data_IF_472733160099
#
_entry.id   IF_472733160099
#
_cell.length_a   1.000
_cell.length_b   1.000
_cell.length_c   1.000
_cell.angle_alpha   90.00
_cell.angle_beta   90.00
_cell.angle_gamma   90.00
#
_symmetry.space_group_name_H-M   'P 1'
#
loop_
_entity.id
_entity.type
_entity.pdbx_description
1 polymer ?
#
# COMPACT_ATOMS: atom_id res chain seq x y z
N UNK A 1 -20.78 -16.89 28.28
CA UNK A 1 -21.03 -15.87 27.08
C UNK A 1 -20.87 -16.20 26.11
N UNK A 2 -21.92 -16.28 24.67
CA UNK A 2 -21.66 -16.79 24.11
C UNK A 2 -20.31 -15.95 22.94
N UNK A 3 -19.46 -16.73 22.33
CA UNK A 3 -18.33 -15.57 21.85
C UNK A 3 -19.09 -14.92 20.55
N UNK A 4 -18.60 -13.65 20.80
CA UNK A 4 -19.50 -12.72 19.24
C UNK A 4 -18.46 -12.99 18.12
N UNK A 5 -19.19 -13.52 17.40
CA UNK A 5 -18.22 -14.11 15.93
C UNK A 5 -19.00 -13.81 14.96
N UNK A 6 -18.06 -12.97 14.04
CA UNK A 6 -18.76 -12.28 12.58
C UNK A 6 -18.11 -13.10 11.65
N UNK A 7 -18.58 -12.93 10.47
CA UNK A 7 -18.82 -13.10 8.95
C UNK A 7 -16.92 -13.44 8.67
N UNK A 8 -16.52 -12.40 9.07
CA UNK A 8 -15.03 -12.15 8.83
C UNK A 8 -14.00 -12.81 9.80
N UNK A 9 -14.40 -13.04 10.95
CA UNK A 9 -13.60 -14.14 11.95
C UNK A 9 -14.16 -15.20 11.66
N UNK A 10 -15.00 -15.88 11.02
CA UNK A 10 -15.75 -17.25 10.69
C UNK A 10 -14.30 -17.62 9.47
N UNK A 11 -14.32 -16.42 8.64
CA UNK A 11 -13.29 -16.63 7.87
C UNK A 11 -12.01 -16.77 7.91
N UNK A 12 -11.46 -15.77 8.56
CA UNK A 12 -10.13 -15.67 9.20
C UNK A 12 -10.03 -17.35 9.98
N UNK A 13 -10.78 -17.80 10.52
CA UNK A 13 -10.63 -19.10 11.88
C UNK A 13 -10.72 -20.62 10.50
N UNK A 14 -11.49 -20.22 9.31
CA UNK A 14 -11.86 -21.29 8.30
C UNK A 14 -10.36 -21.96 7.60
N UNK A 15 -11.07 -22.25 6.74
CA UNK A 15 -10.45 -22.60 5.52
C UNK A 15 -9.07 -21.86 5.31
N UNK A 16 -7.79 -21.76 5.13
CA UNK A 16 -7.25 -21.18 4.30
C UNK A 16 -7.34 -20.31 3.04
N UNK A 17 -7.45 -21.47 2.31
CA UNK A 17 -7.62 -21.24 1.07
C UNK A 17 -8.77 -20.43 0.31
N UNK A 18 -9.27 -21.13 1.11
CA UNK A 18 -11.10 -19.88 0.81
C UNK A 18 -11.09 -18.45 1.79
N UNK A 19 -9.94 -18.68 2.86
CA UNK A 19 -9.94 -17.45 3.56
C UNK A 19 -9.04 -16.30 2.74
N UNK A 20 -7.75 -16.63 1.79
CA UNK A 20 -6.75 -15.79 1.04
C UNK A 20 -7.90 -15.23 0.01
N UNK A 21 -9.17 -16.23 -1.05
CA UNK A 21 -9.66 -15.99 -1.81
C UNK A 21 -10.83 -14.52 -1.34
N UNK A 22 -11.43 -15.29 -0.47
CA UNK A 22 -12.53 -14.16 0.11
C UNK A 22 -12.39 -12.41 0.71
N UNK A 23 -11.02 -12.74 0.89
CA UNK A 23 -10.42 -11.66 1.67
C UNK A 23 -9.63 -10.46 0.75
N UNK A 24 -9.32 -11.16 -0.21
CA UNK A 24 -8.54 -10.19 -1.51
C UNK A 24 -9.18 -10.02 -2.55
N UNK A 25 -10.47 -10.75 -2.78
CA UNK A 25 -11.00 -10.25 -3.78
C UNK A 25 -11.41 -8.62 -3.72
N UNK A 26 -12.35 -8.52 -2.54
CA UNK A 26 -12.96 -7.21 -2.30
C UNK A 26 -11.83 -6.22 -1.77
N UNK A 27 -10.06 -6.46 -1.84
CA UNK A 27 -9.29 -5.82 -1.30
C UNK A 27 -8.54 -4.95 -2.81
N UNK A 28 -8.78 -6.05 -3.87
CA UNK A 28 -8.17 -5.88 -5.42
C UNK A 28 -9.50 -4.68 -5.79
N UNK A 29 -10.79 -5.27 -5.69
CA UNK A 29 -11.67 -4.59 -6.14
C UNK A 29 -11.99 -2.65 -5.46
N UNK A 30 -11.31 -3.07 -4.21
CA UNK A 30 -11.36 -1.36 -3.63
C UNK A 30 -10.05 -0.26 -3.95
N UNK A 31 -8.62 -1.07 -4.15
CA UNK A 31 -7.35 -0.98 -4.63
C UNK A 31 -7.82 -0.48 -6.01
N UNK A 32 -8.56 -1.03 -6.59
CA UNK A 32 -8.63 -1.12 -8.43
C UNK A 32 -9.15 0.29 -8.36
N UNK A 33 -10.34 0.80 -7.63
CA UNK A 33 -11.05 2.07 -8.05
C UNK A 33 -10.70 3.16 -6.91
N UNK A 34 -10.01 2.73 -6.37
CA UNK A 34 -8.93 4.05 -5.57
C UNK A 34 -7.54 4.55 -7.01
N UNK A 35 -7.20 3.26 -7.84
CA UNK A 35 -6.48 3.75 -8.82
C UNK A 35 -7.19 4.55 -9.92
N UNK A 36 -8.18 3.92 -10.03
CA UNK A 36 -9.42 4.90 -11.24
C UNK A 36 -9.04 6.57 -10.38
N UNK A 37 -9.79 6.37 -9.43
CA UNK A 37 -9.85 7.74 -8.41
C UNK A 37 -8.44 8.66 -8.90
N UNK A 38 -7.47 8.24 -8.77
CA UNK A 38 -6.01 8.57 -8.67
C UNK A 38 -5.61 9.56 -10.22
N UNK A 39 -6.17 8.46 -11.11
CA UNK A 39 -6.05 8.87 -12.41
C UNK A 39 -7.15 10.18 -13.44
N UNK A 40 -8.34 9.78 -12.64
CA UNK A 40 -9.24 10.66 -12.81
C UNK A 40 -9.44 12.34 -11.46
N UNK A 41 -8.92 12.41 -10.68
CA UNK A 41 -8.36 13.61 -10.30
C UNK A 41 -6.91 14.00 -10.91
N UNK A 42 -5.78 13.16 -11.02
CA UNK A 42 -4.65 13.89 -12.22
C UNK A 42 -5.08 14.76 -13.18
N UNK A 43 -6.35 14.11 -13.77
CA UNK A 43 -6.84 14.52 -15.27
C UNK A 43 -7.65 15.96 -15.08
N UNK A 44 -8.87 15.92 -14.01
CA UNK A 44 -9.32 17.16 -13.27
C UNK A 44 -8.39 18.38 -12.67
N UNK A 45 -7.33 18.30 -12.27
CA UNK A 45 -6.22 19.19 -11.98
C UNK A 45 -5.60 19.43 -13.50
N UNK A 46 -5.13 18.77 -13.89
CA UNK A 46 -4.49 18.79 -15.14
C UNK A 46 -5.11 19.97 -16.35
N UNK A 47 -6.56 19.80 -16.13
CA UNK A 47 -7.24 20.71 -16.88
C UNK A 47 -7.23 22.40 -16.10
N UNK A 48 -6.50 22.67 -14.56
CA UNK A 48 -6.56 24.36 -14.54
C UNK A 48 -4.94 25.14 -14.76
N UNK A 49 -4.20 23.90 -15.98
CA UNK A 49 -3.08 24.51 -16.28
C UNK A 49 -1.94 24.07 -15.42
N UNK A 50 -0.65 24.41 -16.18
CA UNK A 50 0.61 23.94 -15.45
C UNK A 50 1.15 24.83 -13.87
N UNK A 51 0.44 25.55 -13.60
CA UNK A 51 0.82 25.62 -12.13
C UNK A 51 -0.06 25.13 -10.89
N UNK A 52 -1.32 25.05 -11.67
CA UNK A 52 -2.18 23.91 -10.44
C UNK A 52 -1.45 22.49 -10.65
N UNK A 53 -0.80 21.77 -11.74
CA UNK A 53 -0.43 20.35 -11.15
C UNK A 53 1.18 20.86 -10.79
N UNK A 54 1.85 21.98 -10.92
CA UNK A 54 3.02 21.65 -9.88
C UNK A 54 2.83 22.22 -8.65
N UNK A 55 1.61 22.84 -8.37
CA UNK A 55 1.17 22.90 -6.83
C UNK A 55 0.99 21.42 -6.02
N UNK A 56 0.08 20.88 -6.22
CA UNK A 56 -0.25 19.07 -6.16
C UNK A 56 1.31 18.70 -6.31
N UNK A 57 1.80 18.38 -7.26
CA UNK A 57 3.31 18.22 -7.30
C UNK A 57 4.46 18.40 -5.99
N UNK A 58 4.25 19.82 -5.74
CA UNK A 58 4.85 20.09 -4.69
C UNK A 58 4.52 19.88 -3.41
N UNK A 59 3.29 19.05 -2.87
CA UNK A 59 2.79 18.45 -1.86
C UNK A 59 2.77 17.17 -1.84
N UNK A 60 2.99 16.36 -2.89
CA UNK A 60 3.22 14.92 -3.50
C UNK A 60 4.02 14.30 -2.64
N UNK A 61 5.28 14.85 -2.04
CA UNK A 61 6.34 14.16 -1.37
C UNK A 61 5.63 13.78 -0.05
N UNK A 62 5.29 15.26 0.75
CA UNK A 62 4.59 15.08 1.99
C UNK A 62 3.34 14.25 1.98
N UNK A 63 2.70 14.73 1.19
CA UNK A 63 1.53 13.40 1.22
C UNK A 63 1.85 12.37 1.42
N UNK A 64 2.66 11.63 0.37
CA UNK A 64 3.08 10.60 0.32
C UNK A 64 3.89 10.18 1.50
N UNK A 65 4.45 10.78 2.54
CA UNK A 65 4.73 10.29 4.09
C UNK A 65 3.69 10.51 5.15
N UNK A 66 2.98 11.32 4.58
CA UNK A 66 1.58 11.03 5.48
C UNK A 66 0.78 9.84 5.40
N UNK A 67 0.74 9.58 4.16
CA UNK A 67 0.25 8.07 3.97
C UNK A 67 1.14 6.93 4.08
N UNK A 68 2.12 7.41 4.12
CA UNK A 68 3.18 6.37 4.96
C UNK A 68 3.01 6.04 6.02
N UNK A 69 3.17 6.83 6.51
CA UNK A 69 3.36 6.18 8.66
C UNK A 69 1.72 6.26 8.40
N UNK A 70 0.40 6.59 7.97
CA UNK A 70 -0.87 6.14 8.50
C UNK A 70 -1.14 4.73 7.70
N UNK A 71 -0.50 4.09 6.53
CA UNK A 71 -0.97 2.66 5.88
C UNK A 71 -0.12 2.21 7.12
N UNK A 72 1.20 2.36 7.38
CA UNK A 72 2.07 1.35 8.43
C UNK A 72 1.37 1.38 9.67
N UNK A 73 0.62 2.19 9.91
CA UNK A 73 0.23 2.04 11.40
C UNK A 73 -1.27 1.02 11.11
N UNK A 74 -1.80 1.34 10.10
CA UNK A 74 -2.72 0.37 9.33
C UNK A 74 -2.59 -0.87 9.37
N UNK A 75 -1.53 -1.24 9.03
CA UNK A 75 -1.10 -2.71 8.84
C UNK A 75 -0.53 -2.97 10.41
N UNK A 76 0.10 -2.29 11.34
CA UNK A 76 0.55 -2.53 12.57
C UNK A 76 -0.69 -3.23 12.95
N UNK A 77 -2.10 -2.30 13.04
CA UNK A 77 -3.32 -2.71 13.40
C UNK A 77 -3.90 -3.93 12.82
N UNK A 78 -4.03 -4.17 11.43
CA UNK A 78 -4.20 -5.31 10.88
C UNK A 78 -3.58 -6.35 11.42
N UNK A 79 -2.31 -6.96 11.71
CA UNK A 79 -1.49 -7.55 12.15
C UNK A 79 -1.82 -7.85 13.71
N UNK A 80 -1.83 -7.18 14.33
CA UNK A 80 -1.84 -7.24 15.59
C UNK A 80 -3.36 -8.13 16.21
N UNK A 81 -4.42 -6.95 15.07
CA UNK A 81 -5.81 -7.77 15.78
C UNK A 81 -6.20 -9.22 15.15
N UNK A 82 -5.86 -9.39 13.80
CA UNK A 82 -5.49 -10.95 13.63
C UNK A 82 -5.07 -11.64 13.78
N UNK A 83 -3.59 -11.63 15.02
CA UNK A 83 -3.30 -12.67 15.75
C UNK A 83 -4.19 -12.96 16.72
N UNK A 84 -4.17 -11.83 17.51
CA UNK A 84 -5.59 -11.71 18.68
C UNK A 84 -6.99 -12.77 18.16
N UNK A 85 -7.64 -12.29 17.27
CA UNK A 85 -8.60 -13.34 16.82
C UNK A 85 -8.19 -14.75 16.76
N UNK A 86 -6.88 -15.42 16.05
CA UNK A 86 -6.34 -16.24 16.03
C UNK A 86 -6.55 -17.17 16.94
N UNK A 87 -5.92 -16.53 18.50
CA UNK A 87 -5.81 -16.71 19.65
C UNK A 87 -6.45 -16.71 20.60
N UNK A 88 -8.04 -16.53 19.65
CA UNK A 88 -9.69 -16.19 20.38
C UNK A 88 -9.92 -15.17 21.75
N UNK A 89 -8.66 -14.35 21.62
CA UNK A 89 -8.41 -12.91 22.92
C UNK A 89 -9.00 -11.86 22.20
N UNK A 90 -10.33 -11.81 22.51
CA UNK A 90 -11.07 -11.25 22.06
C UNK A 90 -11.18 -9.66 23.25
N UNK A 91 -10.61 -9.68 23.92
CA UNK A 91 -10.16 -8.46 25.05
C UNK A 91 -8.62 -8.06 24.56
N UNK A 92 -8.17 -8.81 24.12
CA UNK A 92 -6.63 -8.09 23.50
C UNK A 92 -6.71 -7.68 22.12
N UNK A 93 -7.94 -8.08 21.51
CA UNK A 93 -8.37 -7.74 19.80
C UNK A 93 -8.92 -6.05 20.10
N UNK A 94 -10.13 -6.24 21.02
CA UNK A 94 -10.42 -4.51 21.20
C UNK A 94 -9.38 -3.81 21.69
N UNK A 95 -8.60 -4.31 22.61
CA UNK A 95 -7.27 -3.46 23.34
C UNK A 95 -6.75 -2.82 22.37
N UNK A 96 -6.61 -3.35 21.17
CA UNK A 96 -5.72 -3.54 19.85
C UNK A 96 -6.27 -2.12 19.37
N UNK A 97 -7.79 -2.32 19.35
CA UNK A 97 -8.37 -1.59 18.19
C UNK A 97 -8.63 0.03 18.71
N UNK A 98 -8.31 -0.10 20.15
CA UNK A 98 -8.20 1.35 20.87
C UNK A 98 -7.53 1.81 21.16
N UNK A 99 -6.18 0.87 20.98
CA UNK A 99 -4.82 1.68 20.92
C UNK A 99 -4.23 2.25 19.33
N UNK A 100 -5.14 1.28 18.49
CA UNK A 100 -4.78 1.94 17.04
C UNK A 100 -5.66 3.02 17.25
N UNK A 101 -6.50 3.31 17.38
CA UNK A 101 -7.47 4.75 17.25
C UNK A 101 -7.01 5.71 18.06
N UNK A 102 -6.66 5.00 19.36
CA UNK A 102 -6.11 6.57 19.64
C UNK A 102 -4.36 6.95 19.23
N UNK A 103 -3.49 6.04 18.92
CA UNK A 103 -2.35 6.24 17.50
C UNK A 103 -2.53 7.12 16.57
N UNK A 104 -4.00 6.55 15.69
CA UNK A 104 -4.42 7.39 14.84
C UNK A 104 -4.59 9.04 15.51
N UNK A 105 -5.13 9.51 15.90
CA UNK A 105 -5.83 10.82 16.55
C UNK A 105 -4.11 11.78 17.13
N UNK A 106 -3.52 10.60 17.97
CA UNK A 106 -2.55 11.22 18.00
C UNK A 106 -1.29 11.91 16.75
N UNK A 107 -1.15 10.72 16.09
CA UNK A 107 -0.51 11.00 14.74
C UNK A 107 -0.65 12.11 13.77
N UNK A 108 -2.16 11.89 13.85
CA UNK A 108 -2.99 12.97 12.81
C UNK A 108 -3.19 14.41 13.79
N UNK A 109 -3.16 15.01 14.56
CA UNK A 109 -2.78 15.76 15.20
C UNK A 109 -1.35 16.51 15.57
N UNK A 110 -0.59 15.31 15.95
CA UNK A 110 0.66 15.71 15.52
C UNK A 110 1.35 16.31 14.44
N UNK A 111 0.48 15.69 13.05
CA UNK A 111 0.99 15.49 11.46
C UNK A 111 0.49 17.24 11.67
N UNK A 112 -0.94 17.51 11.95
CA UNK A 112 -1.37 18.90 11.99
C UNK A 112 -0.74 19.93 12.35
N UNK A 113 0.19 19.58 13.38
CA UNK A 113 0.24 20.73 14.68
C UNK A 113 1.85 21.43 14.31
N UNK A 114 2.73 20.06 13.52
CA UNK A 114 4.09 20.14 13.07
C UNK A 114 4.28 20.93 11.40
N UNK A 115 2.76 20.04 10.62
CA UNK A 115 3.19 20.82 9.59
C UNK A 115 2.46 21.93 8.89
N UNK A 116 1.13 21.98 9.49
CA UNK A 116 0.47 22.97 8.97
C UNK A 116 1.42 24.91 9.58
N UNK A 117 2.13 24.72 10.33
CA UNK A 117 2.32 26.21 10.27
C UNK A 117 4.05 26.19 9.59
N UNK A 118 4.85 25.40 9.25
CA UNK A 118 5.87 24.87 8.57
C UNK A 118 5.65 24.28 6.83
N UNK A 119 4.52 23.81 6.40
CA UNK A 119 4.54 24.04 5.15
C UNK A 119 4.86 25.45 4.65
N UNK A 120 4.89 26.37 4.27
CA UNK A 120 5.15 27.34 3.82
C UNK A 120 6.21 27.37 3.84
N UNK A 121 7.32 27.50 4.41
CA UNK A 121 8.52 27.34 4.55
C UNK A 121 9.35 26.15 4.31
N UNK A 122 8.74 25.20 4.47
CA UNK A 122 9.16 24.01 3.33
C UNK A 122 9.15 23.88 2.02
N UNK A 123 7.96 24.94 1.46
CA UNK A 123 7.74 24.76 0.18
C UNK A 123 8.63 26.03 -0.63
N UNK A 124 9.31 27.48 0.11
CA UNK A 124 9.86 28.28 -0.08
C UNK A 124 11.38 28.14 -0.21
N UNK A 125 11.96 26.89 0.90
CA UNK A 125 13.18 26.12 1.32
C UNK A 125 13.56 25.42 -0.53
N UNK A 126 12.57 25.02 -0.60
CA UNK A 126 12.93 23.99 -1.90
C UNK A 126 13.08 24.34 -3.44
N UNK A 127 13.13 25.83 -2.90
CA UNK A 127 13.78 26.82 -3.99
C UNK A 127 12.04 27.35 -5.00
N UNK A 128 10.54 26.82 -4.73
CA UNK A 128 9.58 26.97 -5.31
C UNK A 128 9.08 28.17 -5.43
N UNK A 129 8.46 29.53 -6.16
CA UNK A 129 8.55 30.63 -6.52
C UNK A 129 7.13 30.96 -7.48
N UNK A 130 6.48 31.56 -6.78
CA UNK A 130 5.58 32.44 -8.01
C UNK A 130 4.03 31.51 -7.46
N UNK A 131 3.14 31.99 -8.40
CA UNK A 131 1.61 31.76 -8.05
C UNK A 131 1.00 29.71 -7.66
N UNK A 132 2.68 28.85 -8.43
CA UNK A 132 1.98 27.34 -8.06
C UNK A 132 2.47 27.16 -6.51
N UNK A 133 3.22 28.07 -5.51
CA UNK A 133 3.70 28.20 -4.47
C UNK A 133 2.33 28.35 -3.59
N UNK A 134 1.78 29.81 -3.99
CA UNK A 134 0.68 30.12 -3.02
C UNK A 134 -0.38 28.95 -3.62
N UNK A 135 -0.54 28.27 -4.81
CA UNK A 135 -1.80 27.32 -4.94
C UNK A 135 -1.22 26.03 -3.85
N UNK A 136 -0.07 25.78 -3.85
CA UNK A 136 0.22 24.57 -3.41
C UNK A 136 0.27 24.85 -1.55
N UNK A 137 0.34 25.59 -1.22
CA UNK A 137 0.38 26.39 0.32
C UNK A 137 -1.38 26.07 0.91
N UNK A 138 -1.98 26.48 -0.26
CA UNK A 138 -3.58 26.96 0.40
C UNK A 138 -4.11 25.43 -0.15
N UNK A 139 -3.75 24.35 -0.99
CA UNK A 139 -4.50 23.18 -1.46
C UNK A 139 -3.61 22.02 0.04
N UNK A 140 -2.48 22.48 0.61
CA UNK A 140 -2.00 21.71 1.39
C UNK A 140 -2.43 21.96 2.97
N UNK A 141 -2.67 22.93 2.92
CA UNK A 141 -3.20 23.31 4.03
C UNK A 141 -4.65 22.70 4.70
N UNK A 142 -5.24 22.74 3.55
CA UNK A 142 -6.86 22.12 3.35
C UNK A 142 -6.76 20.63 3.82
N UNK A 143 -5.23 19.56 3.04
CA UNK A 143 -5.63 18.77 3.55
C UNK A 143 -4.88 18.54 4.47
N UNK A 144 -3.80 19.59 5.12
CA UNK A 144 -3.30 18.71 6.42
C UNK A 144 -4.32 19.17 7.80
N UNK A 145 -4.96 19.87 7.89
CA UNK A 145 -6.62 20.22 8.69
C UNK A 145 -7.00 19.10 8.91
N UNK A 146 -7.06 18.65 7.52
CA UNK A 146 -7.77 16.69 7.41
C UNK A 146 -6.91 15.62 8.19
N UNK A 147 -5.76 15.87 8.25
CA UNK A 147 -4.77 15.35 8.27
C UNK A 147 -5.40 13.51 9.49
N UNK A 148 -5.61 14.21 10.64
CA UNK A 148 -6.47 13.08 11.46
C UNK A 148 -7.46 12.55 10.33
N UNK A 149 -8.80 12.83 9.74
CA UNK A 149 -9.38 11.90 8.87
C UNK A 149 -8.33 11.19 8.53
N UNK A 150 -7.40 11.28 7.56
CA UNK A 150 -6.38 10.73 6.70
C UNK A 150 -5.97 9.14 7.37
N UNK A 151 -5.62 9.72 8.32
CA UNK A 151 -4.87 8.42 9.53
C UNK A 151 -5.77 7.68 9.72
N UNK A 152 -7.06 8.26 10.47
CA UNK A 152 -8.37 7.66 10.95
C UNK A 152 -8.97 6.75 9.73
N UNK A 153 -8.48 7.20 8.25
CA UNK A 153 -9.49 6.27 7.48
C UNK A 153 -8.20 5.20 6.95
N UNK A 154 -7.01 5.34 7.06
CA UNK A 154 -5.93 3.96 6.95
C UNK A 154 -6.06 3.08 8.31
N UNK A 155 -5.98 3.73 9.16
CA UNK A 155 -6.04 2.46 10.60
C UNK A 155 -7.51 1.76 10.65
N UNK A 156 -8.35 2.57 10.35
CA UNK A 156 -9.94 2.36 10.26
C UNK A 156 -10.14 1.35 9.27
N UNK A 157 -9.52 1.21 7.92
CA UNK A 157 -9.46 0.22 7.06
C UNK A 157 -8.64 -1.09 7.45
N UNK A 158 -7.38 -0.81 8.49
CA UNK A 158 -6.52 -1.94 8.78
C UNK A 158 -7.53 -2.46 10.29
N UNK A 159 -7.62 -1.61 10.83
CA UNK A 159 -8.89 -2.80 11.78
C UNK A 159 -9.64 -3.50 11.28
N UNK A 160 -10.84 -3.24 10.37
CA UNK A 160 -11.83 -4.03 9.64
C UNK A 160 -11.11 -5.13 8.22
N UNK A 161 -9.87 -4.84 8.00
CA UNK A 161 -9.45 -6.19 7.37
C UNK A 161 -8.68 -6.76 8.48
N UNK A 162 -8.19 -6.57 9.54
CA UNK A 162 -7.79 -7.72 10.21
C UNK A 162 -8.60 -8.29 11.11
N UNK A 163 -9.74 -8.20 11.01
CA UNK A 163 -10.85 -8.43 11.78
C UNK A 163 -11.42 -9.78 10.74
N UNK A 164 -10.79 -9.78 9.46
CA UNK A 164 -11.29 -10.47 8.03
C UNK A 164 -12.48 -9.22 7.03
N UNK A 165 -13.25 -8.18 8.06
CA UNK A 165 -14.21 -7.71 7.00
C UNK A 165 -13.44 -7.29 5.88
N UNK A 166 -12.89 -7.67 5.07
CA UNK A 166 -12.64 -7.19 3.47
C UNK A 166 -13.80 -6.06 3.06
N UNK A 167 -15.15 -6.72 2.73
CA UNK A 167 -15.98 -6.13 2.17
C UNK A 167 -16.27 -4.84 2.93
N UNK A 168 -16.57 -5.01 4.04
CA UNK A 168 -16.62 -2.89 4.71
C UNK A 168 -15.48 -2.37 4.27
N UNK A 169 -13.75 -2.95 4.34
CA UNK A 169 -13.09 -2.02 3.67
C UNK A 169 -12.84 -1.44 2.76
N UNK A 170 -13.63 -2.23 1.74
CA UNK A 170 -13.87 -2.50 0.16
C UNK A 170 -14.62 -1.09 0.04
N UNK A 171 -15.96 -1.01 0.66
CA UNK A 171 -17.05 -0.55 0.56
C UNK A 171 -16.74 0.95 0.71
N UNK A 172 -15.41 1.37 1.95
CA UNK A 172 -15.19 2.10 2.33
C UNK A 172 -14.19 2.77 1.29
N UNK A 173 -13.51 2.43 0.59
CA UNK A 173 -12.67 2.52 0.01
C UNK A 173 -13.37 3.03 -1.60
N UNK A 174 -14.48 2.17 -1.67
CA UNK A 174 -15.07 2.73 -3.29
C UNK A 174 -15.71 3.89 -2.92
N UNK A 175 -16.77 3.83 -1.55
CA UNK A 175 -17.18 5.30 -1.51
C UNK A 175 -16.49 6.21 -1.43
N UNK A 176 -15.22 6.47 -0.87
CA UNK A 176 -14.69 7.59 -0.78
C UNK A 176 -13.87 7.98 -2.78
N UNK A 177 -13.70 6.96 -2.67
CA UNK A 177 -13.04 7.07 -3.93
C UNK A 177 -14.11 7.55 -5.13
N UNK A 178 -15.10 6.82 -5.50
CA UNK A 178 -16.40 7.33 -6.30
C UNK A 178 -17.03 8.54 -5.57
N UNK A 179 -16.88 8.75 -4.48
CA UNK A 179 -17.10 10.56 -4.52
C UNK A 179 -16.71 11.24 -4.65
N UNK A 180 -14.99 11.15 -4.49
CA UNK A 180 -14.01 12.26 -4.52
C UNK A 180 -14.29 12.64 -6.49
N UNK A 181 -14.35 11.48 -7.45
CA UNK A 181 -14.19 11.51 -8.57
C UNK A 181 -16.09 12.11 -9.07
N UNK A 182 -16.57 12.10 -8.08
CA UNK A 182 -17.60 13.05 -8.54
C UNK A 182 -17.07 14.29 -8.18
N UNK A 183 -17.08 14.32 -7.03
CA UNK A 183 -17.02 16.05 -6.32
C UNK A 183 -15.99 17.09 -6.86
N UNK A 184 -14.67 16.52 -7.27
CA UNK A 184 -13.38 16.86 -8.23
C UNK A 184 -14.06 18.16 -8.93
N UNK A 185 -14.75 17.44 -10.13
CA UNK A 185 -15.15 18.33 -11.44
C UNK A 185 -16.21 19.49 -10.89
N UNK A 186 -17.10 19.26 -9.57
CA UNK A 186 -18.18 20.19 -9.12
C UNK A 186 -17.17 21.10 -8.32
N UNK A 187 -16.21 21.05 -7.16
CA UNK A 187 -15.86 22.02 -6.26
C UNK A 187 -14.26 22.28 -7.48
N UNK A 188 -14.04 21.76 -8.52
CA UNK A 188 -12.50 22.30 -9.56
C UNK A 188 -13.48 23.50 -10.52
N UNK A 189 -14.45 22.96 -11.00
CA UNK A 189 -14.78 24.19 -12.36
C UNK A 189 -16.32 24.53 -11.87
N UNK A 190 -17.20 23.85 -11.37
CA UNK A 190 -18.82 24.42 -11.63
C UNK A 190 -18.99 25.90 -10.05
N UNK A 191 -18.04 25.34 -8.81
CA UNK A 191 -18.01 26.28 -7.99
C UNK A 191 -16.24 27.08 -8.22
N UNK A 192 -15.74 27.10 -8.84
CA UNK A 192 -14.71 27.62 -9.58
C UNK A 192 -13.65 27.62 -8.34
N UNK A 193 -13.23 26.96 -7.53
CA UNK A 193 -12.17 27.02 -6.50
C UNK A 193 -10.51 26.46 -6.97
N UNK A 194 -10.83 26.16 -8.00
CA UNK A 194 -9.45 25.96 -8.97
C UNK A 194 -8.77 24.26 -8.38
N UNK A 195 -7.69 24.32 -8.50
CA UNK A 195 -6.98 23.43 -7.59
C UNK A 195 -7.28 23.36 -6.08
N UNK A 196 -7.52 24.26 -5.02
CA UNK A 196 -8.13 24.04 -3.92
C UNK A 196 -8.87 23.32 -3.67
N UNK A 197 -10.08 23.56 -4.82
CA UNK A 197 -11.38 22.77 -4.91
C UNK A 197 -10.93 21.42 -4.78
N UNK A 198 -9.85 20.34 -5.42
CA UNK A 198 -9.47 19.43 -5.51
C UNK A 198 -9.07 18.68 -3.61
N UNK A 199 -9.00 19.88 -3.11
CA UNK A 199 -8.68 19.74 -1.52
C UNK A 199 -9.57 19.25 -0.91
N UNK A 200 -10.42 20.43 -0.77
CA UNK A 200 -12.10 20.28 -0.74
C UNK A 200 -12.46 18.86 -1.15
N UNK A 201 -12.66 18.74 -2.64
CA UNK A 201 -13.27 17.25 -2.63
C UNK A 201 -12.73 16.00 -1.98
N UNK A 202 -11.34 16.29 -1.91
CA UNK A 202 -10.83 15.21 -1.73
C UNK A 202 -10.55 14.74 0.14
N UNK A 203 -11.07 16.05 0.67
CA UNK A 203 -11.49 16.12 2.33
C UNK A 203 -12.62 15.87 2.20
N UNK A 204 -13.57 16.25 2.27
CA UNK A 204 -15.09 15.78 1.80
C UNK A 204 -15.22 14.52 1.60
N UNK A 205 -14.39 13.86 1.14
CA UNK A 205 -14.96 12.21 0.41
C UNK A 205 -14.11 11.57 1.35
N UNK A 206 -13.03 11.97 2.27
CA UNK A 206 -12.39 11.22 3.21
C UNK A 206 -12.95 11.34 4.18
N UNK A 207 -13.40 12.70 4.63
CA UNK A 207 -14.92 12.55 6.18
C UNK A 207 -16.03 11.82 5.82
N UNK A 208 -16.68 11.75 4.54
CA UNK A 208 -17.93 10.73 4.39
C UNK A 208 -17.33 9.76 4.57
N UNK A 209 -16.33 9.02 4.06
CA UNK A 209 -15.47 7.48 4.78
C UNK A 209 -15.40 7.33 6.08
N UNK A 210 -14.81 8.59 6.62
CA UNK A 210 -14.76 8.44 8.18
C UNK A 210 -15.76 8.12 8.95
N UNK A 211 -16.72 9.01 8.39
CA UNK A 211 -18.20 8.57 9.23
C UNK A 211 -18.69 7.72 9.04
N UNK A 212 -18.84 6.95 7.74
CA UNK A 212 -19.03 5.13 7.79
C UNK A 212 -18.26 4.03 8.69
N UNK A 213 -17.01 4.56 8.33
CA UNK A 213 -16.04 3.69 9.45
C UNK A 213 -16.52 3.71 10.87
N UNK A 214 -16.66 4.86 11.06
CA UNK A 214 -17.05 5.07 12.84
C UNK A 214 -17.99 4.90 13.20
N UNK A 215 -19.28 4.97 11.94
CA UNK A 215 -20.65 5.03 12.16
C UNK A 215 -20.19 2.58 12.51
N UNK A 216 -19.65 2.27 11.62
CA UNK A 216 -19.92 0.58 11.85
C UNK A 216 -19.10 0.51 12.87
N UNK A 217 -17.70 0.87 13.40
CA UNK A 217 -16.92 0.79 14.58
C UNK A 217 -17.24 1.14 16.16
N UNK A 218 -18.13 1.95 16.24
CA UNK A 218 -18.66 2.91 17.35
C UNK A 218 -20.35 3.00 17.53
N UNK A 219 -20.68 2.93 16.55
CA UNK A 219 -22.30 2.92 16.93
C UNK A 219 -23.02 1.81 16.61
N UNK A 220 -22.82 1.33 15.31
CA UNK A 220 -23.47 0.31 14.55
C UNK A 220 -23.04 -1.32 15.46
N UNK A 221 -22.04 -0.86 16.12
CA UNK A 221 -20.62 -2.28 16.73
C UNK A 221 -21.10 -3.65 16.23
N UNK A 222 -21.47 -3.67 15.21
CA UNK A 222 -21.36 -5.21 14.69
C UNK A 222 -20.37 -5.64 14.06
N UNK A 223 -19.48 -4.93 13.91
CA UNK A 223 -17.85 -5.50 13.80
C UNK A 223 -17.46 -6.80 15.15
N UNK A 224 -16.43 -7.49 14.53
CA UNK A 224 -15.86 -8.03 15.95
C UNK A 224 -15.21 -7.72 16.87
N UNK A 225 -14.92 -6.48 16.50
CA UNK A 225 -13.77 -5.93 17.71
C UNK A 225 -14.80 -4.32 18.50
N UNK A 226 -15.09 -4.13 19.79
CA UNK A 226 -15.53 -2.90 20.30
C UNK A 226 -14.70 -1.93 20.73
N UNK A 227 -15.06 -0.72 20.33
CA UNK A 227 -14.29 -0.10 20.51
C UNK A 227 -15.07 1.18 22.05
N UNK A 228 -14.79 0.81 23.19
CA UNK A 228 -14.93 1.28 23.71
C UNK A 228 -13.91 2.01 24.92
N UNK A 229 -14.01 3.24 25.53
CA UNK A 229 -12.96 3.77 25.48
C UNK A 229 -13.22 3.83 27.51
N UNK A 230 -14.13 3.35 28.14
CA UNK A 230 -14.46 2.49 28.82
C UNK A 230 -13.80 1.24 29.62
N UNK A 231 -13.53 0.44 28.61
CA UNK A 231 -12.23 -0.55 28.50
C UNK A 231 -11.19 -0.86 28.24
N UNK A 232 -10.86 0.88 28.27
CA UNK A 232 -9.13 1.10 27.91
C UNK A 232 -8.09 0.68 28.79
N UNK A 233 -7.41 -0.19 28.91
CA UNK A 233 -6.30 -0.19 29.66
C UNK A 233 -5.26 -0.19 28.52
N UNK A 234 -4.13 0.82 29.57
CA UNK A 234 -2.93 0.98 28.39
C UNK A 234 -1.99 0.40 28.16
N UNK A 235 -1.41 -0.23 27.48
CA UNK A 235 -0.38 -1.45 27.26
C UNK A 235 0.66 -1.50 27.00
N UNK A 236 1.84 -1.37 27.18
CA UNK A 236 3.17 -0.90 26.51
C UNK A 236 3.52 -2.17 25.67
N UNK A 237 2.80 -3.12 25.70
CA UNK A 237 3.21 -4.42 24.77
C UNK A 237 2.00 -4.31 23.83
N UNK A 238 1.20 -3.96 24.41
CA UNK A 238 -0.28 -3.61 23.06
C UNK A 238 0.56 -2.95 21.66
N UNK A 239 0.63 -1.61 22.13
CA UNK A 239 1.67 -0.46 21.86
C UNK A 239 2.79 -1.01 20.84
N UNK A 240 3.83 -1.55 21.77
CA UNK A 240 4.77 -2.27 20.86
C UNK A 240 4.61 -3.43 19.78
N UNK A 241 3.65 -3.88 19.64
CA UNK A 241 2.95 -5.37 18.89
C UNK A 241 2.75 -4.12 17.68
N UNK A 242 1.71 -3.16 17.83
CA UNK A 242 1.30 -2.31 16.62
C UNK A 242 2.22 -1.62 16.16
N UNK A 243 3.41 -1.11 17.04
CA UNK A 243 4.47 -0.53 16.13
C UNK A 243 5.41 -1.11 15.98
N UNK A 244 5.75 -2.37 15.79
CA UNK A 244 6.19 -3.22 15.78
C UNK A 244 6.40 -3.88 14.03
N UNK A 245 5.02 -3.85 13.74
CA UNK A 245 4.53 -3.80 12.48
C UNK A 245 4.66 -2.84 11.66
N UNK A 246 3.80 -1.90 12.27
CA UNK A 246 3.34 -0.17 11.52
C UNK A 246 5.04 0.58 11.71
N UNK A 247 5.85 0.95 12.19
CA UNK A 247 6.96 1.81 11.71
C UNK A 247 7.74 0.76 10.72
N UNK A 248 7.93 -0.46 10.88
CA UNK A 248 8.69 -0.96 9.65
C UNK A 248 7.90 -0.89 8.64
N UNK A 249 6.77 -1.29 7.99
CA UNK A 249 5.87 -0.77 7.52
C UNK A 249 6.25 0.47 6.66
N UNK A 250 5.63 1.22 7.44
CA UNK A 250 6.04 2.71 7.08
C UNK A 250 7.26 3.11 6.25
N UNK A 251 8.35 2.67 6.74
CA UNK A 251 9.63 3.08 6.42
C UNK A 251 9.54 1.81 5.36
N UNK A 252 9.37 1.43 4.93
CA UNK A 252 9.36 0.07 3.59
C UNK A 252 8.29 1.14 2.67
N UNK A 253 7.28 1.17 2.48
CA UNK A 253 6.82 2.84 1.91
C UNK A 253 7.61 3.65 1.14
N UNK A 254 8.53 4.14 1.99
CA UNK A 254 9.35 5.44 2.45
C UNK A 254 10.27 5.00 1.15
N UNK A 255 11.16 3.75 1.39
CA UNK A 255 12.19 3.21 0.86
C UNK A 255 11.77 2.73 -0.30
N UNK A 256 10.60 2.62 -0.69
CA UNK A 256 9.94 2.02 -2.27
C UNK A 256 9.94 4.00 -2.58
N UNK A 257 9.75 4.88 -2.47
CA UNK A 257 9.79 6.34 -2.90
C UNK A 257 10.71 6.55 -3.34
N UNK A 258 12.14 6.19 -2.19
CA UNK A 258 13.44 6.34 -2.79
C UNK A 258 14.28 5.35 -4.06
N UNK A 259 13.69 4.44 -4.18
CA UNK A 259 13.97 3.28 -4.85
C UNK A 259 13.55 3.79 -5.88
N UNK A 260 12.36 4.30 -6.29
CA UNK A 260 11.60 5.24 -7.87
C UNK A 260 12.46 6.57 -7.98
N UNK A 261 13.02 7.32 -6.83
CA UNK A 261 13.96 8.28 -7.29
C UNK A 261 15.18 7.71 -7.81
N UNK A 262 15.49 6.69 -7.18
CA UNK A 262 16.66 6.83 -7.93
C UNK A 262 16.51 5.60 -9.69
N UNK A 263 15.96 5.04 -9.87
CA UNK A 263 15.36 4.28 -10.78
C UNK A 263 15.00 5.52 -11.77
N UNK A 264 14.76 6.70 -11.91
CA UNK A 264 14.40 7.44 -12.24
C UNK A 264 15.22 8.01 -12.94
N UNK A 265 16.83 8.45 -12.31
CA UNK A 265 18.37 8.99 -11.98
C UNK A 265 18.80 7.94 -12.87
N UNK A 266 18.79 6.18 -12.50
CA UNK A 266 19.26 5.51 -13.98
C UNK A 266 18.82 5.54 -15.23
N UNK A 267 17.80 5.40 -15.30
CA UNK A 267 16.70 6.22 -16.34
C UNK A 267 17.31 7.24 -17.40
N UNK A 268 17.52 8.25 -16.49
CA UNK A 268 17.86 9.53 -17.37
C UNK A 268 19.72 9.39 -17.55
N UNK A 269 19.99 8.94 -16.54
CA UNK A 269 21.11 8.41 -17.39
C UNK A 269 21.63 7.33 -18.34
N UNK A 270 20.99 6.71 -18.59
CA UNK A 270 20.74 5.63 -20.07
C UNK A 270 20.26 6.14 -21.24
N UNK A 271 19.25 7.17 -21.04
CA UNK A 271 18.98 7.62 -22.09
C UNK A 271 18.43 9.36 -21.79
N UNK A 272 19.01 9.47 -21.04
CA UNK A 272 18.35 11.34 -20.93
C UNK A 272 16.54 11.54 -20.68
N UNK A 273 16.09 12.55 -21.49
CA UNK A 273 14.91 12.88 -21.32
C UNK A 273 14.04 12.01 -22.16
N UNK A 274 14.44 11.08 -23.17
CA UNK A 274 13.59 10.27 -23.46
C UNK A 274 13.53 8.62 -22.70
N UNK A 275 14.80 8.54 -22.05
CA UNK A 275 14.85 7.33 -21.07
C UNK A 275 13.97 7.86 -19.95
N UNK A 276 13.88 8.59 -19.30
CA UNK A 276 12.92 9.37 -18.14
C UNK A 276 11.24 9.11 -18.83
N UNK A 277 11.00 9.70 -19.86
CA UNK A 277 9.50 9.63 -21.02
C UNK A 277 9.24 8.46 -20.96
N UNK A 278 10.54 7.15 -21.29
CA UNK A 278 10.08 5.78 -21.57
C UNK A 278 9.42 5.12 -20.24
N UNK A 279 10.43 5.22 -19.26
CA UNK A 279 10.16 4.74 -17.92
C UNK A 279 9.20 5.09 -16.99
N UNK A 280 8.42 6.13 -17.54
CA UNK A 280 7.56 6.76 -16.85
C UNK A 280 6.09 6.35 -17.49
N UNK A 281 6.46 6.46 -18.60
CA UNK A 281 5.21 5.67 -19.60
C UNK A 281 4.88 4.27 -19.25
N UNK A 282 6.46 3.20 -19.08
CA UNK A 282 5.78 2.06 -19.08
C UNK A 282 5.58 1.44 -17.33
N UNK A 283 6.09 2.54 -16.16
CA UNK A 283 5.99 2.32 -15.08
C UNK A 283 4.23 2.67 -14.91
N UNK A 284 3.85 3.36 -15.00
CA UNK A 284 2.35 3.87 -15.21
C UNK A 284 1.50 2.85 -15.33
N UNK A 285 1.47 1.35 -16.93
CA UNK A 285 1.08 0.82 -17.08
C UNK A 285 1.68 -0.27 -16.03
N UNK A 286 2.84 -0.32 -15.42
CA UNK A 286 3.22 -1.64 -14.81
C UNK A 286 2.63 -1.06 -13.11
N UNK A 287 2.42 -0.11 -12.97
CA UNK A 287 1.56 -0.27 -11.58
C UNK A 287 -0.19 -0.46 -11.63
N UNK A 288 -0.76 -0.68 -12.55
CA UNK A 288 -2.09 -0.76 -12.67
C UNK A 288 -1.77 -2.63 -12.57
N UNK A 289 -0.77 -3.69 -13.19
CA UNK A 289 -0.50 -4.51 -12.49
C UNK A 289 -0.16 -4.99 -11.47
N UNK A 290 0.47 -4.09 -10.22
CA UNK A 290 0.86 -4.08 -8.80
C UNK A 290 -0.33 -4.19 -7.88
N UNK A 291 -1.67 -3.60 -8.21
CA UNK A 291 -2.71 -3.60 -7.47
C UNK A 291 -3.14 -5.20 -6.91
N UNK A 292 -3.19 -5.87 -7.76
CA UNK A 292 -3.87 -7.24 -7.41
C UNK A 292 -2.76 -7.76 -6.06
N UNK A 293 -1.64 -7.77 -6.33
CA UNK A 293 -0.60 -7.99 -5.37
C UNK A 293 -0.62 -7.20 -3.97
N UNK A 294 -1.11 -5.96 -3.91
CA UNK A 294 -1.00 -5.41 -2.94
C UNK A 294 -2.59 -5.95 -2.11
N UNK A 295 -3.76 -6.05 -2.93
CA UNK A 295 -4.89 -6.48 -2.47
C UNK A 295 -4.83 -8.04 -1.83
N UNK A 296 -3.82 -8.71 -2.44
CA UNK A 296 -3.62 -10.05 -1.60
C UNK A 296 -2.54 -9.85 -0.61
N UNK A 297 -1.89 -9.02 -0.68
CA UNK A 297 -0.84 -8.81 0.93
C UNK A 297 -1.65 -8.57 1.78
N UNK A 298 -2.61 -7.18 1.68
CA UNK A 298 -3.09 -6.83 2.69
C UNK A 298 -4.18 -8.55 3.26
N UNK A 299 -4.79 -9.52 2.31
CA UNK A 299 -5.24 -10.71 2.70
C UNK A 299 -4.85 -11.68 3.48
N UNK A 300 -3.21 -12.00 2.85
CA UNK A 300 -2.12 -12.72 3.42
C UNK A 300 -1.73 -12.24 4.71
N UNK A 301 -1.25 -10.93 4.92
CA UNK A 301 -1.25 -10.01 6.45
C UNK A 301 -2.49 -10.69 7.78
N UNK A 302 -3.65 -10.73 7.22
CA UNK A 302 -4.38 -10.98 8.05
C UNK A 302 -4.59 -12.80 8.45
N UNK A 303 -4.55 -12.89 7.48
CA UNK A 303 -4.71 -15.28 7.18
C UNK A 303 -4.13 -15.13 7.58
N UNK A 304 -2.23 -14.85 7.33
CA UNK A 304 -1.63 -15.86 8.30
C UNK A 304 -1.17 -15.06 9.76
N UNK A 305 -1.69 -13.86 9.75
CA UNK A 305 -1.67 -13.31 11.06
C UNK A 305 -2.51 -14.26 11.94
N UNK A 306 -3.83 -14.38 11.88
CA UNK A 306 -4.79 -15.73 12.57
C UNK A 306 -4.15 -16.66 12.72
N UNK A 307 -3.29 -17.37 11.68
CA UNK A 307 -3.36 -19.25 11.72
C UNK A 307 -1.78 -18.95 13.19
N UNK A 308 -1.78 -17.91 12.80
CA UNK A 308 -0.16 -17.55 14.07
C UNK A 308 -0.77 -17.48 15.07
N UNK A 309 -1.15 -16.83 15.13
CA UNK A 309 -2.26 -16.63 16.71
C UNK A 309 -2.79 -17.89 17.51
N UNK A 310 -3.42 -19.14 16.12
CA UNK A 310 -3.95 -20.15 16.45
C UNK A 310 -3.28 -20.96 16.47
N UNK A 311 -1.85 -20.36 16.75
CA UNK A 311 -0.50 -21.77 17.04
C UNK A 311 -0.37 -22.62 15.34
N UNK A 312 -1.26 -22.48 14.50
CA UNK A 312 -1.63 -23.62 13.53
C UNK A 312 -0.64 -23.13 12.00
N UNK A 313 0.47 -24.05 12.26
CA UNK A 313 1.42 -23.80 11.45
C UNK A 313 1.15 -24.29 10.11
N UNK A 314 0.00 -25.27 9.71
CA UNK A 314 -0.41 -25.77 8.63
C UNK A 314 -0.97 -24.93 7.89
N UNK A 315 -1.51 -24.38 8.62
CA UNK A 315 -2.84 -23.22 8.32
C UNK A 315 -1.86 -22.22 7.66
N UNK A 316 -1.02 -21.56 8.31
CA UNK A 316 0.30 -20.82 8.12
C UNK A 316 0.39 -21.27 6.89
N UNK A 317 1.21 -22.04 6.40
CA UNK A 317 2.09 -22.89 5.79
C UNK A 317 1.10 -22.59 3.93
N UNK A 318 -0.12 -23.12 4.68
CA UNK A 318 -1.22 -23.33 3.73
C UNK A 318 -1.80 -21.80 2.85
N UNK A 319 -1.78 -20.74 3.89
CA UNK A 319 -2.62 -19.86 3.21
C UNK A 319 -0.95 -18.79 2.67
N UNK A 320 0.20 -18.95 2.96
CA UNK A 320 1.19 -18.23 2.61
C UNK A 320 1.62 -18.88 1.22
N UNK A 321 1.65 -19.80 0.80
CA UNK A 321 2.07 -20.95 -0.02
C UNK A 321 0.79 -20.86 -1.07
N UNK A 322 -0.15 -20.87 -0.53
CA UNK A 322 -1.19 -20.70 -1.57
C UNK A 322 -1.53 -18.89 -2.17
N UNK A 323 -1.16 -18.31 -1.32
CA UNK A 323 -1.34 -16.57 -1.62
C UNK A 323 -0.07 -16.60 -2.71
N UNK A 324 0.74 -16.98 -2.73
CA UNK A 324 2.14 -16.96 -4.01
C UNK A 324 1.40 -17.35 -4.96
N UNK A 325 0.79 -18.87 -5.04
CA UNK A 325 0.70 -19.56 -5.70
C UNK A 325 -0.67 -18.48 -6.85
N UNK A 326 -1.47 -18.55 -6.23
CA UNK A 326 -2.87 -16.88 -6.78
C UNK A 326 -2.26 -16.10 -7.74
N UNK A 327 -1.26 -15.40 -6.40
CA UNK A 327 -0.90 -14.00 -7.30
C UNK A 327 0.17 -14.11 -7.95
N UNK A 328 0.91 -15.31 -8.47
CA UNK A 328 1.94 -15.61 -9.20
C UNK A 328 1.36 -15.86 -10.26
N UNK A 329 -0.11 -16.38 -10.91
CA UNK A 329 -1.15 -16.84 -11.50
C UNK A 329 -1.34 -15.73 -12.24
N UNK A 330 -2.57 -14.82 -11.40
CA UNK A 330 -2.69 -13.57 -11.86
C UNK A 330 -1.34 -12.77 -12.50
N UNK A 331 -0.62 -12.19 -11.84
CA UNK A 331 0.39 -11.33 -12.71
C UNK A 331 0.70 -12.13 -13.87
N UNK A 332 1.26 -13.63 -14.16
CA UNK A 332 0.90 -14.23 -15.30
C UNK A 332 0.43 -14.31 -15.98
N UNK A 333 -0.83 -13.75 -15.66
CA UNK A 333 -2.01 -13.58 -16.74
C UNK A 333 -1.73 -11.84 -17.22
N UNK A 334 -1.71 -11.28 -16.33
CA UNK A 334 -1.28 -9.59 -16.07
C UNK A 334 -0.25 -9.41 -16.76
N UNK A 335 0.83 -9.57 -16.76
CA UNK A 335 1.89 -9.68 -17.73
C UNK A 335 2.25 -9.81 -19.02
N UNK A 336 1.69 -11.08 -19.15
CA UNK A 336 1.33 -11.77 -20.97
C UNK A 336 0.27 -10.75 -21.55
N UNK A 337 -1.14 -10.05 -20.90
CA UNK A 337 -1.67 -9.61 -21.17
C UNK A 337 -1.05 -8.21 -21.66
N UNK A 338 0.01 -7.57 -21.00
CA UNK A 338 0.77 -6.33 -21.36
C UNK A 338 1.63 -6.65 -22.71
N UNK A 339 2.39 -8.02 -22.54
CA UNK A 339 2.87 -8.54 -23.50
C UNK A 339 2.67 -8.08 -24.86
N UNK A 340 1.45 -9.13 -24.92
CA UNK A 340 0.53 -9.29 -26.08
C UNK A 340 -0.30 -7.89 -26.86
N UNK A 341 -0.44 -6.67 -26.35
CA UNK A 341 -0.87 -5.86 -26.38
C UNK A 341 -0.42 -4.77 -26.49
N UNK A 342 1.11 -5.16 -26.20
CA UNK A 342 2.39 -3.81 -25.85
C UNK A 342 1.97 -3.00 -27.17
N UNK A 343 2.15 -3.17 -27.84
CA UNK A 343 1.72 -1.94 -29.21
C UNK A 343 0.70 -0.96 -29.21
N UNK A 344 -0.36 -2.09 -29.05
CA UNK A 344 -2.06 -1.21 -28.49
C UNK A 344 -1.82 -0.08 -27.26
N UNK A 345 -0.82 -0.58 -26.15
CA UNK A 345 -0.97 0.12 -25.04
C UNK A 345 0.82 0.87 -25.15
N UNK A 346 1.29 1.06 -26.01
CA UNK A 346 2.34 2.16 -26.09
C UNK A 346 1.54 3.33 -27.37
N UNK A 347 0.55 2.92 -27.95
CA UNK A 347 -0.46 3.54 -29.02
C UNK A 347 -0.97 4.74 -27.99
N UNK A 348 -1.57 4.62 -26.81
CA UNK A 348 -2.34 5.10 -26.09
C UNK A 348 -1.45 6.39 -25.44
N UNK A 349 -0.14 6.35 -25.52
CA UNK A 349 0.73 7.05 -24.63
C UNK A 349 2.13 7.63 -26.18
N UNK A 350 1.43 7.29 -27.00
CA UNK A 350 2.39 8.03 -28.57
C UNK A 350 1.81 8.32 -29.33
N UNK A 351 -0.14 8.91 -29.49
CA UNK A 351 -0.88 9.35 -30.26
C UNK A 351 -0.51 10.85 -30.82
N UNK A 352 0.05 11.37 -30.12
CA UNK A 352 0.72 12.58 -30.90
C UNK A 352 1.84 12.55 -31.49
N UNK A 353 2.48 13.77 -32.41
CA UNK A 353 3.67 13.70 -33.17
C UNK A 353 4.66 13.59 -32.08
N UNK A 354 4.89 14.18 -31.58
CA UNK A 354 6.12 14.44 -30.31
C UNK A 354 6.75 13.20 -29.63
N UNK A 355 5.50 12.60 -29.31
CA UNK A 355 5.91 11.08 -28.56
C UNK A 355 5.65 10.28 -29.75
N UNK A 356 5.25 10.27 -31.00
CA UNK A 356 6.13 8.75 -31.81
C UNK A 356 7.42 8.43 -31.44
N UNK A 357 8.42 9.41 -31.28
CA UNK A 357 9.85 9.25 -31.28
C UNK A 357 10.35 8.33 -30.41
N UNK A 358 9.62 7.79 -28.94
CA UNK A 358 9.74 7.17 -28.13
C UNK A 358 8.77 5.69 -28.09
N UNK A 359 8.21 5.36 -29.06
CA UNK A 359 7.12 4.31 -29.41
C UNK A 359 7.67 3.01 -29.73
N UNK A 360 9.21 3.28 -30.28
CA UNK A 360 10.09 1.57 -30.54
C UNK A 360 10.62 1.33 -29.18
N UNK A 361 10.97 2.38 -27.91
CA UNK A 361 11.59 1.87 -27.25
C UNK A 361 10.68 2.00 -26.22
N UNK A 362 9.38 2.42 -25.75
CA UNK A 362 8.06 2.14 -24.83
C UNK A 362 7.79 0.62 -25.09
N UNK A 363 7.57 -0.05 -26.66
CA UNK A 363 6.64 -1.01 -26.92
C UNK A 363 8.00 -2.14 -26.19
N UNK A 364 9.31 -1.70 -26.59
CA UNK A 364 10.55 -2.75 -26.06
C UNK A 364 10.53 -2.98 -24.22
N UNK A 365 10.16 -1.70 -23.89
CA UNK A 365 9.88 -1.42 -22.26
C UNK A 365 9.13 -2.33 -21.81
N UNK A 366 7.52 -2.33 -22.18
CA UNK A 366 6.37 -2.53 -21.92
C UNK A 366 6.21 -4.48 -22.15
N UNK A 367 7.46 -4.60 -23.07
CA UNK A 367 7.65 -6.50 -23.30
C UNK A 367 8.56 -6.81 -22.41
N UNK A 368 9.12 -6.09 -21.86
CA UNK A 368 10.39 -6.60 -20.63
C UNK A 368 10.57 -6.04 -19.26
N UNK A 369 9.99 -4.91 -19.34
CA UNK A 369 9.62 -4.47 -17.61
C UNK A 369 8.98 -5.18 -16.53
N UNK A 370 7.46 -5.52 -17.30
CA UNK A 370 6.36 -5.73 -16.64
C UNK A 370 6.84 -7.39 -16.13
N UNK A 371 7.60 -8.07 -16.27
CA UNK A 371 8.08 -9.32 -16.14
C UNK A 371 8.73 -9.21 -14.83
N UNK A 372 8.86 -8.59 -14.04
CA UNK A 372 9.22 -8.56 -12.70
C UNK A 372 7.68 -9.18 -12.21
N UNK A 373 6.91 -8.65 -12.60
CA UNK A 373 5.53 -8.48 -11.34
C UNK A 373 5.29 -10.11 -11.31
N UNK A 374 5.65 -11.22 -12.09
CA UNK A 374 5.33 -12.00 -12.62
C UNK A 374 6.03 -12.86 -10.86
N UNK A 375 7.44 -11.82 -10.89
CA UNK A 375 8.32 -12.85 -9.77
C UNK A 375 7.87 -11.66 -8.47
N UNK A 376 7.55 -11.10 -8.36
CA UNK A 376 7.22 -9.91 -7.09
C UNK A 376 6.50 -10.66 -5.76
N UNK A 377 5.22 -11.71 -6.50
CA UNK A 377 4.73 -12.18 -5.36
C UNK A 377 5.52 -13.42 -4.34
N UNK A 378 6.32 -13.61 -4.46
CA UNK A 378 7.26 -14.43 -3.86
C UNK A 378 7.66 -13.37 -2.77
N UNK A 379 8.21 -11.96 -3.02
CA UNK A 379 9.33 -11.01 -2.23
C UNK A 379 7.88 -10.66 -1.15
N UNK A 380 6.62 -10.20 -1.96
CA UNK A 380 5.40 -9.41 -1.11
C UNK A 380 4.40 -9.52 -0.47
N UNK A 381 4.27 -11.46 -0.51
CA UNK A 381 3.52 -12.54 -0.09
C UNK A 381 4.43 -12.79 1.75
N UNK A 382 5.68 -12.93 1.02
CA UNK A 382 6.78 -13.26 2.30
C UNK A 382 6.82 -11.59 3.07
N UNK A 383 7.15 -10.80 2.63
CA UNK A 383 6.64 -9.34 3.54
C UNK A 383 5.31 -9.73 4.33
N UNK A 384 4.24 -9.87 3.66
CA UNK A 384 2.79 -9.67 4.61
C UNK A 384 2.73 -10.70 4.97
N UNK A 385 2.92 -12.02 4.76
CA UNK A 385 3.60 -12.77 5.95
C UNK A 385 4.12 -12.74 6.73
N UNK A 386 5.53 -12.15 7.28
CA UNK A 386 6.31 -11.30 7.78
C UNK A 386 5.77 -10.33 8.73
N UNK A 387 4.74 -9.86 8.56
CA UNK A 387 4.16 -8.63 8.94
C UNK A 387 2.55 -9.30 9.51
N UNK A 388 2.16 -10.18 9.04
CA UNK A 388 1.23 -10.92 10.04
C UNK A 388 1.38 -11.99 11.16
N UNK A 389 2.56 -12.28 11.41
CA UNK A 389 3.26 -13.09 12.27
C UNK A 389 4.07 -12.18 13.33
N UNK A 390 3.44 -10.78 12.64
CA UNK A 390 4.53 -9.29 14.08
C UNK A 390 6.01 -9.27 13.96
N UNK A 391 6.46 -10.03 12.64
CA UNK A 391 7.31 -9.47 12.00
C UNK A 391 8.39 -8.42 11.44
N UNK A 392 7.78 -7.27 11.66
CA UNK A 392 7.60 -6.08 10.72
C UNK A 392 8.96 -6.14 9.89
N UNK A 393 10.13 -5.90 11.17
CA UNK A 393 11.45 -5.32 10.60
C UNK A 393 11.67 -6.42 9.49
N UNK A 394 11.28 -7.92 9.67
CA UNK A 394 11.87 -8.98 8.39
C UNK A 394 11.37 -8.16 7.21
N UNK A 395 10.34 -7.65 7.20
CA UNK A 395 9.51 -7.56 6.02
C UNK A 395 10.11 -5.72 5.80
N UNK A 396 10.86 -5.15 6.07
CA UNK A 396 11.21 -3.81 5.77
C UNK A 396 12.34 -4.19 5.30
N UNK A 397 13.72 -5.15 5.95
CA UNK A 397 14.59 -5.88 5.40
C UNK A 397 14.43 -6.50 4.10
N UNK A 398 13.26 -7.16 3.58
CA UNK A 398 13.26 -7.62 2.64
C UNK A 398 13.18 -6.77 1.36
N UNK A 399 12.14 -5.79 1.94
CA UNK A 399 11.28 -4.47 0.75
C UNK A 399 13.10 -3.84 0.75
N UNK A 400 13.60 -3.36 1.48
CA UNK A 400 14.75 -2.59 1.32
C UNK A 400 15.65 -3.58 0.30
N UNK A 401 16.23 -4.82 0.92
CA UNK A 401 17.15 -5.34 -0.13
C UNK A 401 16.24 -5.24 -1.44
N UNK A 402 15.22 -6.11 -1.91
CA UNK A 402 14.76 -6.04 -3.04
C UNK A 402 14.55 -4.70 -3.87
N UNK A 403 14.46 -3.27 -3.33
CA UNK A 403 13.99 -2.66 -4.09
C UNK A 403 15.31 -1.40 -4.18
N UNK A 404 15.90 -1.26 -3.13
CA UNK A 404 17.06 -0.51 -2.83
C UNK A 404 18.25 -1.20 -3.48
N UNK A 405 18.15 -2.45 -2.90
CA UNK A 405 19.73 -3.02 -3.33
C UNK A 405 19.44 -3.75 -4.25
N UNK A 406 18.74 -4.61 -4.27
CA UNK A 406 19.04 -5.31 -6.02
C UNK A 406 18.25 -4.74 -6.87
N UNK A 407 16.99 -3.94 -7.15
CA UNK A 407 16.42 -3.56 -8.30
C UNK A 407 17.34 -2.12 -8.80
N UNK A 408 17.57 -1.49 -7.44
CA UNK A 408 18.23 -0.03 -8.30
C UNK A 408 19.54 -0.18 -8.26
N UNK A 409 20.71 -1.34 -7.86
CA UNK A 409 21.80 -1.54 -7.72
C UNK A 409 22.06 -2.38 -9.29
N UNK A 410 21.64 -3.66 -9.49
CA UNK A 410 21.44 -3.84 -10.78
C UNK A 410 20.87 -3.14 -12.04
N UNK A 411 19.98 -2.22 -12.07
CA UNK A 411 20.06 -1.51 -12.65
C UNK A 411 21.44 -0.27 -13.11
N UNK A 412 21.32 0.25 -12.02
CA UNK A 412 22.69 1.03 -12.13
C UNK A 412 23.90 0.09 -12.72
N UNK A 413 24.35 -1.12 -12.22
CA UNK A 413 25.46 -1.80 -12.88
C UNK A 413 25.59 -2.35 -14.12
N UNK A 414 24.35 -2.69 -14.86
CA UNK A 414 23.87 -2.65 -16.38
C UNK A 414 23.59 -1.54 -16.85
N UNK A 415 23.40 -0.50 -16.97
CA UNK A 415 23.76 0.95 -17.21
C UNK A 415 24.91 1.51 -17.46
N UNK A 416 25.51 1.07 -16.40
CA UNK A 416 26.98 1.71 -16.57
C UNK A 416 28.19 0.82 -16.90
N UNK A 417 27.75 -0.86 -16.71
CA UNK A 417 29.02 -1.37 -16.94
C UNK A 417 28.55 -2.52 -18.15
N UNK A 418 27.60 -1.64 -19.17
CA UNK A 418 27.67 -2.49 -20.08
C UNK A 418 26.79 -1.73 -21.09
N UNK A 419 26.88 -2.24 -22.61
CA UNK A 419 26.25 -1.22 -23.81
C UNK A 419 24.92 -1.37 -23.52
N UNK A 420 24.08 -1.98 -23.33
CA UNK A 420 22.38 -1.99 -22.66
C UNK A 420 21.77 -0.73 -23.20
N UNK A 421 22.61 0.27 -22.39
CA UNK A 421 21.62 1.78 -22.08
C UNK A 421 20.35 1.61 -21.97
N UNK A 422 19.26 1.31 -22.21
CA UNK A 422 17.84 1.58 -21.46
C UNK A 422 17.60 0.07 -21.10
N UNK A 423 17.44 -0.76 -22.30
CA UNK A 423 17.41 -2.05 -21.73
C UNK A 423 18.16 -2.80 -20.23
N UNK A 424 18.95 -1.89 -20.39
CA UNK A 424 19.99 -2.13 -18.84
C UNK A 424 19.52 -1.89 -17.81
N UNK A 425 18.45 -1.12 -18.31
CA UNK A 425 17.72 -0.02 -16.85
C UNK A 425 16.59 -1.89 -16.32
N UNK A 426 16.12 -1.84 -17.71
CA UNK A 426 14.35 -2.69 -17.79
C UNK A 426 15.18 -4.69 -17.31
N UNK A 427 16.17 -5.05 -17.78
CA UNK A 427 17.00 -5.96 -17.14
C UNK A 427 17.12 -6.34 -16.13
N UNK A 428 17.74 -4.99 -15.48
CA UNK A 428 18.37 -4.86 -14.11
C UNK A 428 17.05 -4.96 -12.92
N UNK A 429 15.76 -4.19 -13.37
CA UNK A 429 14.93 -4.33 -12.33
C UNK A 429 14.40 -5.56 -12.51
N UNK A 430 14.45 -6.43 -13.71
CA UNK A 430 14.06 -7.90 -13.89
C UNK A 430 14.86 -8.78 -13.04
N UNK A 431 16.09 -8.88 -13.22
CA UNK A 431 17.26 -9.76 -12.52
C UNK A 431 17.15 -9.30 -11.33
N UNK A 432 17.02 -7.94 -10.34
CA UNK A 432 16.96 -7.58 -9.46
C UNK A 432 16.25 -8.16 -8.59
N UNK A 433 14.94 -7.86 -9.25
CA UNK A 433 13.33 -9.20 -8.12
C UNK A 433 13.66 -10.09 -8.23
N UNK A 434 14.25 -10.99 -9.55
CA UNK A 434 14.53 -12.59 -9.62
C UNK A 434 15.45 -12.43 -8.13
N UNK A 435 16.28 -11.86 -8.29
CA UNK A 435 17.04 -12.75 -6.92
C UNK A 435 16.30 -12.19 -5.40
N UNK A 436 15.78 -11.47 -5.78
CA UNK A 436 15.33 -10.81 -4.51
C UNK A 436 14.01 -11.68 -4.42
N UNK A 437 13.70 -12.38 -4.78
CA UNK A 437 12.13 -13.05 -4.87
C UNK A 437 12.88 -14.35 -4.68
N UNK A 438 13.41 -14.93 -4.47
CA UNK A 438 14.59 -16.23 -4.87
C UNK A 438 14.72 -16.34 -3.32
N UNK A 439 15.61 -15.09 -2.79
CA UNK A 439 16.22 -14.99 -0.79
C UNK A 439 14.63 -14.76 -0.04
N UNK A 440 13.74 -13.82 -0.49
CA UNK A 440 12.52 -13.62 0.36
C UNK A 440 11.75 -14.93 0.37
N UNK A 441 11.59 -15.61 -0.64
CA UNK A 441 11.27 -16.75 -0.66
C UNK A 441 11.30 -18.03 0.04
N UNK A 442 13.00 -18.07 0.02
CA UNK A 442 13.66 -18.96 0.50
C UNK A 442 13.74 -18.62 2.47
N UNK A 443 13.75 -17.43 2.67
CA UNK A 443 14.01 -17.11 4.12
C UNK A 443 12.69 -17.04 4.32
N UNK A 444 11.38 -16.86 4.04
CA UNK A 444 10.08 -16.89 4.30
C UNK A 444 10.04 -18.51 4.65
N UNK A 445 10.17 -19.48 3.66
CA UNK A 445 9.90 -20.80 4.34
C UNK A 445 11.19 -21.53 4.94
N UNK A 446 12.66 -21.20 5.18
CA UNK A 446 13.22 -21.48 6.41
C UNK A 446 12.70 -20.80 8.07
N UNK A 447 11.57 -19.80 8.01
CA UNK A 447 11.13 -18.95 8.79
C UNK A 447 10.00 -20.11 9.24
N UNK A 448 8.69 -20.32 8.54
CA UNK A 448 8.10 -21.33 8.52
C UNK A 448 8.44 -22.84 8.73
N UNK A 449 9.39 -22.86 8.62
CA UNK A 449 9.76 -24.60 9.13
C UNK A 449 10.47 -24.20 10.49
N UNK A 450 11.08 -23.03 10.91
CA UNK A 450 11.74 -22.92 12.22
C UNK A 450 10.46 -23.10 13.47
N UNK A 451 9.21 -22.52 12.77
CA UNK A 451 8.22 -22.74 13.90
C UNK A 451 7.45 -24.08 14.03
N UNK A 452 7.71 -24.72 13.02
CA UNK A 452 7.14 -26.38 12.68
C UNK A 452 7.83 -27.12 14.07
N UNK A 453 9.72 -26.87 14.06
CA UNK A 453 10.07 -27.23 14.70
C UNK A 453 9.89 -27.30 16.62
N UNK A 454 10.06 -25.26 16.52
CA UNK A 454 9.38 -25.26 18.30
C UNK A 454 8.08 -25.07 18.51
N UNK A 455 7.33 -25.38 17.72
CA UNK A 455 6.06 -25.91 17.97
C UNK A 455 5.62 -27.29 18.48
N UNK A 456 6.10 -27.89 17.89
CA UNK A 456 6.44 -29.48 17.51
C UNK A 456 7.41 -29.88 19.20
N UNK A 457 8.20 -29.18 19.84
CA UNK A 457 9.00 -29.13 20.80
C UNK A 457 7.96 -29.22 22.08
N UNK A 458 6.99 -27.51 22.15
CA UNK A 458 6.95 -27.20 23.00
C UNK A 458 5.01 -28.74 23.04
N UNK A 459 4.72 -28.95 21.99
CA UNK A 459 3.54 -29.99 21.97
C UNK A 459 3.94 -31.23 23.25
N UNK A 460 5.18 -32.24 22.97
CA UNK A 460 5.57 -33.25 23.40
C UNK A 460 6.19 -32.42 24.91
N UNK A 461 6.34 -31.33 25.53
CA UNK A 461 6.37 -31.32 26.93
C UNK A 461 5.29 -31.00 27.44
N UNK A 462 4.30 -30.74 26.98
CA UNK A 462 2.69 -30.46 27.63
C UNK A 462 1.87 -31.89 27.95
N UNK A 463 2.41 -33.13 27.27
CA UNK A 463 1.62 -34.32 27.19
C UNK A 463 2.57 -35.30 28.14
N UNK A 464 2.15 -35.56 29.68
CA UNK A 464 2.26 -36.47 30.69
C UNK A 464 2.06 -37.88 30.38
#
# INVERSE_FOLDING_TARGET
>A
MSEKTTKGVQILRGNPKKAIIKLSIPMMIGMSVQTVYNLADGIWVSGLGPNALAAVGLFFPVFMGIISLASGLGIGANSAIARRIGARDKEGADNVAIHSFILSLLLGVTITITMLPTIDSLFRSMGAKGEAVELAIEYSRVLLIGAFVIVFNNVGNGILRGEGDANRAMLAMVLGSGLNIILDPIFIYTLGFGVVGAAYATLLSMIVTFLFIAYWLFIKRDTYVDITLRDFSPSREILKDILRVGLPSSLSQLSMSIAMFFLNSVAIMAGGERGIAVFTGTWRVTMLGIVPILGMAAATTAVTGAAYGERNIEKLETAYLYAIKLAFLIELGVVAFVILFAPQVAYLFTYSESAQAIKGELISALRTLPIFLVLTPFGMMTSAMFQGIGEGEKSLVLTVFRTLIMQVGFAYLFVHYTSLGLKGVWLGIVIGNMVAAVTGFTWGRLRVRSFKRTFSETKNITLP
#
